data_IF_468099954046
#
_entry.id   IF_468099954046
#
_cell.length_a   1.000
_cell.length_b   1.000
_cell.length_c   1.000
_cell.angle_alpha   90.00
_cell.angle_beta   90.00
_cell.angle_gamma   90.00
#
_symmetry.space_group_name_H-M   'P 1'
#
loop_
_entity.id
_entity.type
_entity.pdbx_description
1 polymer ?
#
# COMPACT_ATOMS: atom_id res chain seq x y z
N UNK A 1 -10.91 13.91 -35.69
CA UNK A 1 -10.58 12.70 -35.87
C UNK A 1 -11.87 12.14 -36.63
N UNK A 2 -10.97 10.95 -37.49
CA UNK A 2 -12.20 10.03 -38.25
C UNK A 2 -12.98 9.51 -37.75
N UNK A 3 -14.01 8.94 -38.18
CA UNK A 3 -15.04 8.39 -36.90
C UNK A 3 -14.10 6.87 -37.18
N UNK A 4 -14.28 6.28 -36.08
CA UNK A 4 -13.15 4.82 -35.83
C UNK A 4 -14.25 3.26 -36.10
N UNK A 5 -15.91 3.69 -36.15
CA UNK A 5 -17.04 2.67 -36.00
C UNK A 5 -16.67 1.80 -37.45
N UNK A 6 -16.42 1.02 -37.49
CA UNK A 6 -16.47 -0.34 -38.68
C UNK A 6 -15.16 -0.91 -38.58
N UNK A 7 -14.18 0.12 -38.27
CA UNK A 7 -12.62 -0.48 -38.38
C UNK A 7 -12.29 -1.49 -37.57
N UNK A 8 -11.01 -2.59 -38.62
CA UNK A 8 -10.42 -3.43 -37.20
C UNK A 8 -9.12 -3.10 -36.31
N UNK A 9 -9.51 -3.59 -35.01
CA UNK A 9 -8.61 -3.28 -34.72
C UNK A 9 -7.64 -4.98 -34.14
N UNK A 10 -6.46 -4.96 -34.54
CA UNK A 10 -6.04 -6.44 -34.95
C UNK A 10 -4.48 -6.45 -33.86
N UNK A 11 -3.86 -5.26 -33.46
CA UNK A 11 -2.33 -5.39 -32.77
C UNK A 11 -2.44 -4.73 -31.73
N UNK A 12 -3.54 -3.42 -30.42
CA UNK A 12 -3.05 -3.16 -29.67
C UNK A 12 -3.72 -3.55 -28.54
N UNK A 13 -4.60 -4.97 -28.29
CA UNK A 13 -5.25 -5.31 -27.99
C UNK A 13 -4.72 -6.50 -27.12
N UNK A 14 -3.92 -6.69 -26.21
CA UNK A 14 -3.36 -8.24 -25.93
C UNK A 14 -4.05 -9.48 -25.43
N UNK A 15 -5.65 -9.15 -26.02
CA UNK A 15 -6.87 -9.61 -25.96
C UNK A 15 -6.69 -10.90 -27.47
N UNK A 16 -5.69 -10.41 -28.36
CA UNK A 16 -5.90 -11.74 -29.52
C UNK A 16 -6.80 -11.27 -30.17
N UNK A 17 -6.92 -11.36 -31.64
CA UNK A 17 -7.59 -11.62 -32.58
C UNK A 17 -8.14 -10.18 -33.38
N UNK A 18 -8.58 -9.86 -34.29
CA UNK A 18 -9.40 -8.96 -35.48
C UNK A 18 -10.45 -8.07 -34.41
N UNK A 19 -10.75 -7.13 -33.76
CA UNK A 19 -11.77 -6.90 -33.28
C UNK A 19 -12.35 -5.82 -33.93
N UNK A 20 -13.74 -5.68 -34.09
CA UNK A 20 -14.25 -4.57 -34.67
C UNK A 20 -15.06 -3.15 -34.57
N UNK A 21 -14.95 -1.93 -33.88
CA UNK A 21 -15.22 -0.70 -33.51
C UNK A 21 -16.58 -1.17 -33.80
N UNK A 22 -17.71 -1.26 -33.07
CA UNK A 22 -18.70 -1.36 -32.75
C UNK A 22 -19.86 0.14 -33.07
N UNK A 23 -18.93 0.83 -31.81
CA UNK A 23 -19.70 2.17 -31.04
C UNK A 23 -18.91 2.95 -30.23
N UNK A 24 -18.56 4.40 -30.22
CA UNK A 24 -18.28 5.30 -29.17
C UNK A 24 -18.96 5.86 -28.46
N UNK A 25 -18.40 5.42 -26.92
CA UNK A 25 -19.21 6.36 -25.97
C UNK A 25 -18.25 7.70 -25.73
N UNK A 26 -19.15 8.56 -25.21
CA UNK A 26 -18.70 9.78 -24.37
C UNK A 26 -17.52 9.57 -23.40
N UNK A 27 -16.60 9.88 -23.22
CA UNK A 27 -15.40 9.65 -22.37
C UNK A 27 -16.03 9.70 -20.76
N UNK A 28 -15.98 8.42 -20.25
CA UNK A 28 -16.59 8.07 -19.20
C UNK A 28 -15.29 8.66 -17.96
N UNK A 29 -15.43 8.87 -16.82
CA UNK A 29 -14.73 8.69 -15.65
C UNK A 29 -14.57 7.50 -14.78
N UNK A 30 -13.67 6.33 -14.82
CA UNK A 30 -13.86 4.88 -14.64
C UNK A 30 -13.30 5.28 -12.91
N UNK A 31 -12.38 6.62 -12.57
CA UNK A 31 -11.87 6.81 -11.18
C UNK A 31 -11.90 8.02 -11.19
N UNK A 32 -13.33 8.21 -9.96
CA UNK A 32 -13.56 9.83 -9.46
C UNK A 32 -12.96 10.62 -9.28
N UNK A 33 -11.30 10.26 -8.69
CA UNK A 33 -10.26 10.80 -8.72
C UNK A 33 -8.81 10.97 -9.96
N UNK A 34 -8.95 10.40 -10.79
CA UNK A 34 -8.37 10.57 -11.95
C UNK A 34 -8.22 10.72 -12.80
N UNK A 35 -7.38 11.32 -13.69
CA UNK A 35 -7.40 11.73 -15.60
C UNK A 35 -8.60 11.07 -16.21
N UNK A 36 -9.13 11.50 -17.22
CA UNK A 36 -9.59 10.26 -18.08
C UNK A 36 -9.11 9.68 -19.14
N UNK A 37 -8.85 8.65 -19.08
CA UNK A 37 -8.06 7.30 -19.52
C UNK A 37 -8.74 6.60 -20.63
N UNK A 38 -7.96 6.71 -21.68
CA UNK A 38 -8.94 5.62 -22.48
C UNK A 38 -9.16 3.94 -22.12
N UNK A 39 -10.19 3.75 -22.74
CA UNK A 39 -10.10 2.20 -22.26
C UNK A 39 -11.39 1.92 -23.37
N UNK A 40 -11.22 0.38 -23.58
CA UNK A 40 -12.29 -0.32 -24.54
C UNK A 40 -13.07 -1.44 -23.75
N UNK A 41 -14.34 -1.03 -24.36
CA UNK A 41 -14.93 -2.20 -23.56
C UNK A 41 -15.81 -2.89 -25.09
N UNK A 42 -15.40 -4.61 -24.39
CA UNK A 42 -15.86 -5.80 -25.20
C UNK A 42 -17.43 -6.66 -24.67
N UNK A 43 -17.47 -6.96 -25.69
CA UNK A 43 -18.88 -7.80 -24.81
C UNK A 43 -18.56 -9.09 -25.38
N UNK A 44 -18.06 -10.16 -24.05
CA UNK A 44 -18.72 -11.57 -25.04
C UNK A 44 -19.82 -12.11 -24.33
N UNK A 45 -20.18 -12.79 -25.36
CA UNK A 45 -21.69 -13.63 -25.41
C UNK A 45 -21.71 -14.55 -24.73
N UNK A 46 -20.55 -15.41 -24.34
CA UNK A 46 -20.11 -16.64 -23.53
C UNK A 46 -20.19 -16.15 -22.19
N UNK A 47 -21.13 -16.29 -21.68
CA UNK A 47 -21.42 -15.86 -19.64
C UNK A 47 -20.03 -17.19 -18.90
N UNK A 48 -20.19 -18.36 -19.94
CA UNK A 48 -19.33 -19.56 -19.20
C UNK A 48 -17.77 -19.86 -19.53
N UNK A 49 -17.91 -19.07 -20.37
CA UNK A 49 -16.09 -18.81 -21.01
C UNK A 49 -15.14 -17.89 -20.27
N UNK A 50 -15.55 -17.41 -19.27
CA UNK A 50 -14.29 -16.65 -18.70
C UNK A 50 -13.20 -16.94 -18.08
N UNK A 51 -11.83 -16.72 -18.73
CA UNK A 51 -10.80 -17.48 -18.90
C UNK A 51 -9.75 -16.92 -17.78
N UNK A 52 -10.26 -15.61 -16.52
CA UNK A 52 -9.58 -14.73 -16.05
C UNK A 52 -10.24 -14.91 -14.29
N UNK A 53 -10.91 -16.13 -13.86
CA UNK A 53 -11.80 -16.68 -12.43
C UNK A 53 -12.22 -15.22 -12.18
N UNK A 54 -12.93 -14.49 -12.75
CA UNK A 54 -13.28 -13.24 -12.63
C UNK A 54 -15.04 -13.48 -12.18
N UNK A 55 -15.20 -12.77 -10.83
CA UNK A 55 -16.56 -12.70 -10.41
C UNK A 55 -17.62 -12.11 -11.29
N UNK A 56 -18.07 -12.49 -12.17
CA UNK A 56 -19.03 -11.83 -13.28
C UNK A 56 -20.18 -10.85 -12.08
N UNK A 57 -20.07 -9.14 -12.48
CA UNK A 57 -21.12 -8.24 -11.79
C UNK A 57 -21.92 -8.13 -13.17
N UNK A 58 -23.43 -8.01 -12.51
CA UNK A 58 -24.69 -7.67 -13.52
C UNK A 58 -25.23 -6.83 -13.21
N UNK A 59 -25.33 -5.40 -13.54
CA UNK A 59 -26.21 -4.30 -13.38
C UNK A 59 -27.38 -4.18 -14.16
N UNK A 60 -28.49 -3.83 -13.31
CA UNK A 60 -29.84 -3.85 -13.02
C UNK A 60 -29.54 -2.23 -13.23
N UNK A 61 -30.71 -1.83 -14.48
CA UNK A 61 -31.26 -0.37 -14.02
C UNK A 61 -33.28 -0.42 -13.46
N UNK A 62 -33.23 0.10 -12.41
CA UNK A 62 -34.30 0.22 -11.80
C UNK A 62 -35.48 0.53 -12.46
N UNK A 63 -36.67 0.61 -12.45
CA UNK A 63 -37.80 1.48 -13.28
C UNK A 63 -37.82 2.58 -11.99
N UNK A 64 -38.11 4.01 -12.57
CA UNK A 64 -38.68 5.16 -11.60
C UNK A 64 -39.38 5.05 -11.02
N UNK A 65 -39.18 4.59 -9.90
CA UNK A 65 -40.08 4.96 -8.65
C UNK A 65 -40.40 3.20 -7.77
N UNK A 66 -40.18 2.69 -8.13
CA UNK A 66 -39.12 1.41 -7.10
C UNK A 66 -38.48 1.20 -6.24
N UNK A 67 -38.85 1.36 -4.78
CA UNK A 67 -37.82 1.09 -3.85
C UNK A 67 -37.06 0.70 -4.09
N UNK A 68 -35.76 0.64 -4.05
CA UNK A 68 -34.44 0.17 -4.67
C UNK A 68 -33.95 -1.19 -3.49
N UNK A 69 -34.46 -0.01 -1.94
CA UNK A 69 -34.06 -1.25 -0.70
C UNK A 69 -35.15 -2.64 -0.92
N UNK A 70 -35.90 -1.87 -1.14
CA UNK A 70 -37.18 -3.36 -0.76
C UNK A 70 -37.21 -4.70 -1.82
N UNK A 71 -36.88 -3.59 -3.08
CA UNK A 71 -36.37 -4.53 -4.17
C UNK A 71 -34.42 -5.94 -4.00
N UNK A 72 -34.21 -5.08 -3.33
CA UNK A 72 -32.44 -6.01 -3.33
C UNK A 72 -33.13 -7.02 -1.98
N UNK A 73 -33.94 -6.62 -1.14
CA UNK A 73 -34.20 -7.63 0.14
C UNK A 73 -34.86 -8.36 -0.38
N UNK A 74 -35.99 -8.48 -1.54
CA UNK A 74 -36.67 -9.38 -2.00
C UNK A 74 -36.22 -10.57 -3.35
N UNK A 75 -34.98 -9.56 -4.12
CA UNK A 75 -33.97 -10.05 -4.95
C UNK A 75 -33.34 -10.82 -4.36
N UNK A 76 -32.27 -10.91 -3.16
CA UNK A 76 -31.50 -10.92 -2.35
C UNK A 76 -32.36 -12.77 -2.19
N UNK A 77 -33.31 -12.82 -1.19
CA UNK A 77 -33.88 -13.93 -0.83
C UNK A 77 -34.43 -14.93 -2.17
N UNK A 78 -35.10 -14.20 -3.31
CA UNK A 78 -35.35 -14.83 -4.49
C UNK A 78 -34.60 -15.63 -5.31
N UNK A 79 -33.28 -15.04 -5.66
CA UNK A 79 -32.65 -15.21 -6.89
C UNK A 79 -31.53 -16.29 -6.11
N UNK A 80 -31.09 -15.96 -5.09
CA UNK A 80 -30.12 -17.08 -4.23
C UNK A 80 -30.68 -18.22 -4.10
N UNK A 81 -32.31 -18.36 -4.26
CA UNK A 81 -32.64 -19.81 -4.73
C UNK A 81 -32.36 -20.18 -5.59
N UNK A 82 -33.11 -19.50 -6.21
CA UNK A 82 -33.50 -19.67 -7.87
C UNK A 82 -32.34 -19.64 -9.10
N UNK A 83 -31.42 -18.69 -9.09
CA UNK A 83 -30.36 -18.42 -9.76
C UNK A 83 -29.14 -19.12 -9.57
N UNK A 84 -29.64 -20.61 -9.88
CA UNK A 84 -28.36 -21.76 -9.60
C UNK A 84 -27.78 -22.43 -10.74
N UNK A 85 -26.52 -21.99 -11.10
CA UNK A 85 -26.44 -22.85 -12.59
C UNK A 85 -25.10 -22.97 -12.62
N UNK A 86 -25.05 -24.67 -12.45
CA UNK A 86 -23.49 -25.07 -12.21
C UNK A 86 -22.87 -24.75 -10.76
N UNK A 87 -21.64 -23.97 -11.11
CA UNK A 87 -20.44 -23.60 -9.88
C UNK A 87 -20.97 -22.57 -9.78
N UNK A 88 -21.98 -21.29 -10.38
CA UNK A 88 -22.48 -20.03 -10.61
C UNK A 88 -23.61 -19.92 -9.32
N UNK A 89 -23.56 -18.93 -8.40
CA UNK A 89 -24.29 -18.59 -7.82
C UNK A 89 -25.39 -17.61 -7.50
N UNK A 90 -26.10 -16.38 -7.16
CA UNK A 90 -25.72 -15.29 -6.35
C UNK A 90 -24.83 -15.46 -5.50
N UNK A 91 -24.15 -13.99 -5.59
CA UNK A 91 -22.87 -13.74 -3.90
C UNK A 91 -23.69 -12.73 -3.56
N UNK A 92 -23.70 -11.60 -3.59
CA UNK A 92 -24.51 -10.44 -3.30
C UNK A 92 -25.10 -9.51 -4.48
N UNK A 93 -26.64 -9.29 -3.52
CA UNK A 93 -27.02 -8.20 -4.48
C UNK A 93 -27.57 -6.72 -3.94
N UNK A 94 -26.34 -5.43 -4.58
CA UNK A 94 -26.23 -4.31 -3.78
C UNK A 94 -26.48 -3.20 -4.62
N UNK A 95 -26.74 -2.08 -4.01
CA UNK A 95 -27.19 -0.78 -4.69
C UNK A 95 -25.37 -0.39 -5.11
N UNK A 96 -25.43 0.09 -6.84
CA UNK A 96 -24.36 0.44 -7.47
C UNK A 96 -23.97 1.54 -6.94
N UNK A 97 -24.69 2.71 -6.54
CA UNK A 97 -24.24 4.01 -5.74
C UNK A 97 -23.85 3.44 -4.19
N UNK A 98 -24.45 2.70 -3.82
CA UNK A 98 -24.11 2.58 -2.13
C UNK A 98 -22.48 2.27 -2.31
N UNK A 99 -22.43 1.07 -2.92
CA UNK A 99 -21.08 0.63 -3.28
C UNK A 99 -20.18 1.11 -3.35
N UNK A 100 -19.91 2.25 -4.69
CA UNK A 100 -19.21 3.03 -5.16
C UNK A 100 -19.41 4.38 -3.76
N UNK A 101 -20.00 4.60 -2.86
CA UNK A 101 -19.92 5.55 -1.78
C UNK A 101 -18.76 5.03 -0.81
N UNK A 102 -18.90 3.29 -0.52
CA UNK A 102 -18.42 2.62 0.37
C UNK A 102 -16.98 2.45 0.51
N UNK A 103 -16.55 1.63 -1.26
CA UNK A 103 -15.10 1.93 -1.57
C UNK A 103 -14.49 2.98 -2.04
N UNK A 104 -14.89 4.71 -1.63
CA UNK A 104 -14.67 5.50 -1.66
C UNK A 104 -13.59 6.08 0.05
N UNK A 105 -14.75 6.01 0.75
CA UNK A 105 -14.59 5.93 2.15
C UNK A 105 -14.03 5.21 3.01
N UNK A 106 -13.50 3.50 2.39
CA UNK A 106 -12.63 2.55 2.97
C UNK A 106 -11.56 2.68 2.68
N UNK A 107 -11.08 3.32 1.33
CA UNK A 107 -9.88 4.02 0.80
C UNK A 107 -9.11 4.72 1.79
N UNK A 108 -9.54 5.58 2.24
CA UNK A 108 -9.58 6.70 2.53
C UNK A 108 -8.88 6.64 4.40
N UNK A 109 -10.02 5.81 4.84
CA UNK A 109 -9.53 5.19 6.04
C UNK A 109 -8.63 4.17 6.70
N UNK A 110 -8.78 3.74 5.64
CA UNK A 110 -7.39 2.67 5.35
C UNK A 110 -5.94 3.48 5.50
N UNK A 111 -6.01 4.32 3.80
CA UNK A 111 -4.66 5.25 4.33
C UNK A 111 -4.34 6.29 5.17
N UNK A 112 -4.97 6.63 5.94
CA UNK A 112 -4.89 7.43 7.32
C UNK A 112 -4.65 6.61 8.22
N UNK A 113 -5.00 5.00 8.37
CA UNK A 113 -4.97 4.35 9.60
C UNK A 113 -3.42 3.92 9.28
N UNK A 114 -2.63 3.63 7.92
CA UNK A 114 -1.65 3.48 7.81
C UNK A 114 -0.20 4.80 8.09
N UNK A 115 -0.56 5.50 7.81
CA UNK A 115 -0.32 7.13 7.95
C UNK A 115 -0.20 6.96 9.64
N UNK A 116 -1.40 6.56 9.97
CA UNK A 116 -1.27 7.02 11.86
C UNK A 116 -0.46 6.00 12.17
N UNK A 117 -0.20 4.85 11.64
CA UNK A 117 0.50 3.74 12.34
C UNK A 117 2.11 3.76 12.12
N UNK A 118 2.37 4.31 10.87
CA UNK A 118 3.59 4.95 10.83
C UNK A 118 4.43 6.01 11.68
N UNK A 119 3.68 7.13 12.03
CA UNK A 119 3.82 8.06 12.69
C UNK A 119 3.87 6.88 14.17
N UNK A 120 2.82 6.42 14.67
CA UNK A 120 3.32 5.56 16.00
C UNK A 120 4.62 5.04 15.77
N UNK A 121 5.15 4.21 15.04
CA UNK A 121 5.89 3.50 14.92
C UNK A 121 7.18 4.26 14.94
N UNK A 122 7.49 5.47 14.79
CA UNK A 122 8.71 6.44 14.80
C UNK A 122 8.27 7.15 15.93
N UNK A 123 7.38 7.49 16.27
CA UNK A 123 7.63 7.88 17.90
C UNK A 123 8.01 7.29 18.90
N UNK A 124 7.48 5.54 18.68
CA UNK A 124 8.35 4.91 19.53
C UNK A 124 9.43 4.69 19.64
N UNK A 125 9.91 3.98 18.46
CA UNK A 125 11.34 3.76 18.26
C UNK A 125 12.39 5.04 18.58
N UNK A 126 11.87 6.03 18.15
CA UNK A 126 12.09 7.93 19.25
C UNK A 126 12.67 7.76 20.86
N UNK A 127 11.50 7.50 20.99
CA UNK A 127 11.27 7.71 22.78
C UNK A 127 11.88 6.66 22.98
N UNK A 128 12.20 5.10 22.44
CA UNK A 128 12.99 4.23 23.48
C UNK A 128 14.37 4.68 23.14
N UNK A 129 14.69 4.94 21.96
CA UNK A 129 15.95 5.43 21.84
C UNK A 129 16.56 6.71 22.91
N UNK A 130 15.81 7.63 22.98
CA UNK A 130 15.65 9.02 23.71
C UNK A 130 16.26 8.35 24.98
N UNK A 131 15.01 7.63 25.97
CA UNK A 131 14.91 6.91 26.98
C UNK A 131 16.17 6.41 27.20
N UNK A 132 16.51 5.47 26.67
CA UNK A 132 18.33 4.66 26.73
C UNK A 132 19.13 5.62 26.75
N UNK A 133 18.81 7.03 25.86
CA UNK A 133 20.36 7.80 25.95
C UNK A 133 20.61 8.32 27.24
N UNK A 134 19.39 9.09 27.78
CA UNK A 134 18.82 10.04 28.66
C UNK A 134 19.48 9.17 30.50
N UNK A 135 19.13 7.57 30.43
CA UNK A 135 19.61 6.60 31.07
C UNK A 135 21.06 6.97 31.21
N UNK A 136 21.89 6.42 30.16
CA UNK A 136 23.42 6.88 30.27
C UNK A 136 24.16 8.05 30.29
N UNK A 137 23.43 8.92 30.82
CA UNK A 137 24.37 10.35 30.91
C UNK A 137 25.39 10.37 31.78
N UNK A 138 24.98 9.32 32.78
CA UNK A 138 26.43 9.18 33.97
C UNK A 138 27.87 8.45 33.48
N UNK A 139 27.47 8.00 32.32
CA UNK A 139 28.92 7.47 31.79
C UNK A 139 29.16 8.80 30.86
N UNK A 140 28.32 9.47 30.25
CA UNK A 140 28.79 10.23 28.90
C UNK A 140 29.51 11.50 29.79
N UNK A 141 29.19 11.39 31.24
CA UNK A 141 29.87 12.57 32.17
C UNK A 141 31.25 12.19 32.62
N UNK A 142 30.98 10.72 33.06
CA UNK A 142 32.70 10.36 33.38
C UNK A 142 33.69 10.12 32.12
N UNK A 143 33.36 9.98 30.72
CA UNK A 143 33.88 10.01 29.43
C UNK A 143 34.44 11.54 29.22
N UNK A 144 33.59 12.00 29.45
CA UNK A 144 34.18 13.58 29.35
C UNK A 144 34.99 14.50 30.69
N UNK A 145 34.89 13.84 31.66
CA UNK A 145 36.10 14.63 32.70
C UNK A 145 37.02 13.44 33.16
N UNK A 146 37.48 12.07 31.79
CA UNK A 146 38.44 11.68 31.29
C UNK A 146 39.55 12.66 30.49
N UNK A 147 38.59 13.21 29.83
CA UNK A 147 39.59 14.20 28.89
C UNK A 147 38.57 14.00 27.05
N UNK A 148 37.51 13.21 27.40
CA UNK A 148 37.19 12.31 25.61
C UNK A 148 36.28 13.81 25.11
N UNK A 149 36.64 13.77 23.79
CA UNK A 149 36.00 14.61 22.95
C UNK A 149 34.75 14.67 22.90
N UNK A 150 34.03 15.63 22.80
CA UNK A 150 32.27 15.84 22.72
C UNK A 150 31.67 14.99 21.81
N UNK A 151 33.01 15.00 20.15
CA UNK A 151 32.54 14.38 18.88
C UNK A 151 32.48 12.84 19.24
N UNK A 152 34.13 12.16 19.91
CA UNK A 152 34.03 11.07 19.71
C UNK A 152 33.18 9.98 20.91
N UNK A 153 32.89 10.78 21.79
CA UNK A 153 31.50 9.97 22.73
C UNK A 153 30.50 10.00 22.18
N UNK A 154 29.81 11.35 20.78
CA UNK A 154 28.84 10.95 19.69
C UNK A 154 28.84 10.20 19.11
N UNK A 155 30.17 9.55 18.22
CA UNK A 155 29.87 8.78 17.31
C UNK A 155 30.25 7.56 18.25
N UNK A 156 30.67 7.15 18.84
CA UNK A 156 30.50 5.76 19.66
C UNK A 156 29.34 5.37 20.20
N UNK A 157 28.65 6.64 20.52
CA UNK A 157 26.79 6.43 20.94
C UNK A 157 26.59 5.76 19.58
N UNK A 158 26.33 6.94 18.34
CA UNK A 158 25.94 6.67 17.29
C UNK A 158 26.06 5.59 16.68
N UNK A 159 27.53 4.81 16.67
CA UNK A 159 27.92 3.25 16.15
C UNK A 159 27.02 2.25 17.15
N UNK A 160 26.76 2.48 18.50
CA UNK A 160 26.45 1.47 19.04
C UNK A 160 24.63 1.30 18.43
N UNK A 161 24.45 2.41 18.67
CA UNK A 161 22.52 2.67 18.41
C UNK A 161 22.89 1.63 16.75
N UNK A 162 23.18 2.21 16.00
CA UNK A 162 23.47 2.13 14.29
C UNK A 162 23.79 0.35 14.33
N UNK A 163 24.54 -0.12 15.23
CA UNK A 163 25.24 -1.45 15.12
C UNK A 163 23.12 -2.39 15.62
N UNK A 164 22.93 -1.74 16.61
CA UNK A 164 21.44 -2.69 17.74
C UNK A 164 20.75 -2.06 15.97
N UNK A 165 20.53 -1.71 15.41
CA UNK A 165 19.81 -1.06 14.03
C UNK A 165 19.74 -1.90 13.36
N UNK A 166 21.28 -1.96 12.60
CA UNK A 166 21.35 -2.80 11.21
C UNK A 166 21.03 -4.72 12.06
N UNK A 167 21.08 -5.15 13.33
CA UNK A 167 21.07 -6.26 13.76
C UNK A 167 18.97 -6.24 13.65
N UNK A 168 18.56 -5.26 14.08
CA UNK A 168 17.26 -5.20 14.02
C UNK A 168 16.66 -5.59 12.59
N UNK A 169 17.43 -4.55 11.72
CA UNK A 169 17.31 -4.73 10.09
C UNK A 169 17.11 -6.00 9.62
N UNK A 170 18.33 -6.42 9.84
CA UNK A 170 18.75 -7.73 8.91
C UNK A 170 17.74 -8.93 9.91
N UNK A 171 17.11 -9.15 11.07
CA UNK A 171 16.43 -9.99 11.66
C UNK A 171 14.87 -9.51 10.97
N UNK A 172 14.39 -8.69 10.86
CA UNK A 172 13.27 -7.94 9.92
C UNK A 172 13.49 -8.50 8.50
N UNK A 173 14.40 -8.37 7.75
CA UNK A 173 14.32 -9.07 6.49
C UNK A 173 14.32 -10.19 6.75
N UNK A 174 15.06 -11.16 7.12
CA UNK A 174 14.25 -12.50 7.70
C UNK A 174 13.13 -12.78 7.47
N UNK A 175 12.81 -12.31 8.41
CA UNK A 175 10.82 -12.04 8.74
C UNK A 175 10.19 -12.25 7.50
N UNK A 176 10.66 -11.44 6.68
CA UNK A 176 10.00 -10.55 5.70
C UNK A 176 10.02 -11.75 4.27
N UNK A 177 11.19 -12.04 4.30
CA UNK A 177 11.62 -13.40 3.14
C UNK A 177 11.07 -14.77 3.67
N UNK A 178 10.74 -15.22 5.00
CA UNK A 178 10.33 -15.75 5.32
C UNK A 178 8.59 -15.83 5.16
N UNK A 179 8.04 -15.13 5.22
CA UNK A 179 6.53 -14.83 4.98
C UNK A 179 6.19 -14.62 3.38
N UNK A 180 7.45 -14.42 2.53
CA UNK A 180 7.31 -14.63 1.48
C UNK A 180 7.05 -15.53 0.80
N UNK A 181 8.51 -16.82 1.52
CA UNK A 181 8.85 -18.27 1.28
C UNK A 181 7.49 -18.98 1.39
N UNK A 182 7.62 -18.80 2.84
CA UNK A 182 6.65 -20.03 3.24
C UNK A 182 4.99 -19.15 3.58
N UNK A 183 4.68 -17.94 3.89
CA UNK A 183 3.26 -17.74 3.94
C UNK A 183 2.59 -17.14 2.50
N UNK A 184 3.38 -17.56 1.25
CA UNK A 184 2.85 -17.06 0.28
C UNK A 184 2.03 -16.00 0.30
N UNK A 185 2.87 -14.77 0.76
CA UNK A 185 2.01 -13.50 0.80
C UNK A 185 2.59 -12.24 -0.31
N UNK A 186 1.84 -12.26 -0.57
CA UNK A 186 2.34 -10.95 -1.88
C UNK A 186 1.98 -9.97 -1.70
N UNK A 187 3.64 -9.13 -1.28
CA UNK A 187 3.29 -7.96 -1.18
C UNK A 187 3.15 -6.82 -2.21
N UNK A 188 3.33 -6.77 -3.31
CA UNK A 188 3.28 -6.62 -4.68
C UNK A 188 1.63 -6.48 -4.79
N UNK A 189 1.25 -5.56 -5.29
CA UNK A 189 -0.48 -5.56 -5.85
C UNK A 189 -0.37 -6.50 -7.41
N UNK A 190 -0.02 -7.96 -7.01
CA UNK A 190 -0.52 -9.07 -8.04
C UNK A 190 -1.86 -8.98 -7.95
N UNK A 191 -2.96 -8.42 -7.13
CA UNK A 191 -4.29 -8.72 -7.43
C UNK A 191 -4.64 -7.27 -8.53
N UNK A 192 -3.73 -6.63 -8.78
CA UNK A 192 -3.97 -6.19 -10.07
C UNK A 192 -3.28 -6.22 -11.31
N UNK A 193 -2.54 -7.14 -11.45
CA UNK A 193 -1.75 -7.61 -12.52
C UNK A 193 -2.98 -8.75 -13.24
N UNK A 194 -3.88 -8.37 -12.58
CA UNK A 194 -4.72 -9.89 -13.55
C UNK A 194 -5.84 -9.11 -13.93
N UNK A 195 -5.49 -8.11 -14.86
CA UNK A 195 -6.15 -8.14 -16.24
C UNK A 195 -6.81 -6.62 -16.35
N UNK A 196 -5.97 -5.46 -15.68
CA UNK A 196 -6.45 -4.23 -15.34
C UNK A 196 -5.70 -3.10 -15.89
N UNK A 197 -4.47 -3.73 -15.99
CA UNK A 197 -3.42 -2.65 -16.43
C UNK A 197 -2.15 -3.23 -17.86
N UNK A 198 -2.30 -2.59 -18.69
CA UNK A 198 -1.88 -2.92 -20.24
C UNK A 198 -0.06 -3.51 -19.79
N UNK A 199 0.20 -4.40 -20.08
CA UNK A 199 1.77 -4.78 -20.01
C UNK A 199 2.52 -3.93 -20.41
N UNK A 200 2.31 -2.89 -21.89
CA UNK A 200 3.18 -1.73 -21.98
C UNK A 200 3.21 -0.94 -20.85
N UNK A 201 2.20 -0.68 -20.18
CA UNK A 201 2.53 -0.12 -18.81
C UNK A 201 3.21 -0.73 -17.69
N UNK A 202 2.71 -1.76 -17.27
CA UNK A 202 3.95 -2.75 -16.68
C UNK A 202 5.15 -2.39 -17.08
N UNK A 203 5.40 -3.24 -18.12
CA UNK A 203 6.98 -2.74 -18.44
C UNK A 203 7.48 -1.10 -18.82
N UNK A 204 6.58 -0.39 -18.56
CA UNK A 204 7.48 1.07 -18.35
C UNK A 204 7.29 1.61 -17.03
N UNK A 205 6.64 0.96 -16.04
CA UNK A 205 7.10 1.13 -14.44
C UNK A 205 7.07 -0.14 -13.55
N UNK A 206 8.54 -0.63 -13.60
CA UNK A 206 8.60 -1.63 -13.31
C UNK A 206 9.03 -1.58 -12.02
N UNK A 207 9.18 -0.56 -11.06
CA UNK A 207 9.59 -0.28 -9.81
C UNK A 207 7.85 -0.68 -8.92
N UNK A 208 6.56 -0.05 -9.91
CA UNK A 208 5.66 -0.39 -9.13
C UNK A 208 5.53 -2.18 -9.21
N UNK A 209 5.57 -2.50 -10.68
CA UNK A 209 4.99 -3.80 -10.93
C UNK A 209 5.74 -5.08 -10.83
N UNK A 210 6.84 -4.72 -10.39
CA UNK A 210 8.79 -5.47 -10.13
C UNK A 210 8.21 -6.10 -8.44
N UNK A 211 7.81 -7.38 -8.14
CA UNK A 211 7.83 -7.58 -6.91
C UNK A 211 8.93 -7.89 -5.94
N UNK A 212 10.32 -7.82 -6.72
CA UNK A 212 11.59 -7.77 -6.08
C UNK A 212 12.00 -6.25 -6.07
N UNK A 213 11.95 -5.77 -6.96
CA UNK A 213 12.55 -3.73 -7.02
C UNK A 213 11.64 -3.37 -6.09
N UNK A 214 9.92 -3.49 -5.83
CA UNK A 214 9.41 -2.92 -5.57
C UNK A 214 9.42 -3.09 -4.06
N UNK A 215 9.78 -4.03 -3.75
CA UNK A 215 10.40 -4.97 -2.16
C UNK A 215 11.61 -4.25 -2.21
N UNK A 216 12.42 -3.76 -2.87
CA UNK A 216 13.37 -3.18 -2.07
C UNK A 216 13.54 -2.02 -2.23
N UNK A 217 12.96 -1.39 -2.83
CA UNK A 217 12.49 0.59 -2.70
C UNK A 217 11.78 0.58 -1.58
N UNK A 218 11.21 -0.23 -1.47
CA UNK A 218 9.94 0.28 -0.13
C UNK A 218 10.50 -0.03 1.14
N UNK A 219 11.71 -1.34 1.34
CA UNK A 219 12.28 -1.48 2.22
C UNK A 219 13.34 -0.53 2.39
N UNK A 220 14.10 -0.19 1.51
CA UNK A 220 15.32 0.91 1.57
C UNK A 220 14.69 2.08 1.88
N UNK A 221 13.37 2.66 1.51
CA UNK A 221 12.86 3.99 1.96
C UNK A 221 12.60 3.71 3.74
N UNK A 222 11.85 2.81 3.94
CA UNK A 222 11.36 2.87 5.23
C UNK A 222 12.71 2.16 6.07
N UNK A 223 13.84 1.98 5.79
CA UNK A 223 15.13 2.32 6.65
C UNK A 223 15.81 3.36 6.57
N UNK A 224 15.67 3.88 5.83
CA UNK A 224 16.43 5.41 5.52
C UNK A 224 15.29 5.83 6.74
N UNK A 225 14.27 6.34 6.28
CA UNK A 225 13.23 7.07 7.43
C UNK A 225 13.40 6.47 9.49
N UNK A 226 13.77 5.11 9.14
CA UNK A 226 14.02 4.84 10.71
C UNK A 226 15.19 4.96 11.04
N UNK A 227 16.38 5.01 10.47
CA UNK A 227 18.08 5.26 10.59
C UNK A 227 17.55 6.92 10.83
N UNK A 228 17.09 7.93 9.97
CA UNK A 228 17.00 9.05 10.36
C UNK A 228 16.15 9.43 11.57
N UNK A 229 15.12 8.98 11.60
CA UNK A 229 14.44 9.09 13.11
C UNK A 229 15.30 8.30 14.26
N UNK A 230 15.87 7.15 14.51
CA UNK A 230 16.84 6.73 15.41
C UNK A 230 17.79 7.82 15.86
N UNK A 231 18.88 8.20 14.32
CA UNK A 231 19.81 9.12 14.71
C UNK A 231 19.41 9.84 15.01
N UNK A 232 18.46 11.49 14.65
CA UNK A 232 17.66 12.16 15.42
C UNK A 232 17.31 12.24 16.69
N UNK A 233 16.95 10.92 17.36
CA UNK A 233 16.41 10.58 18.49
C UNK A 233 17.48 10.55 19.28
N UNK A 234 19.24 9.96 18.85
CA UNK A 234 20.49 10.11 19.65
C UNK A 234 20.61 11.30 19.79
N UNK A 235 21.09 11.97 18.95
CA UNK A 235 21.73 13.31 18.65
C UNK A 235 21.42 14.70 19.70
N UNK A 236 19.79 14.23 19.68
CA UNK A 236 19.17 15.64 20.40
C UNK A 236 19.46 15.85 22.01
N UNK A 237 19.47 14.70 22.13
CA UNK A 237 19.74 14.76 23.97
C UNK A 237 21.23 14.23 24.48
N UNK A 238 21.63 13.72 23.70
CA UNK A 238 23.08 13.83 23.60
C UNK A 238 23.60 15.35 23.29
N UNK A 239 23.03 15.89 22.32
CA UNK A 239 23.29 17.27 21.89
C UNK A 239 23.54 17.92 23.34
N UNK A 240 22.11 18.24 23.94
CA UNK A 240 21.60 18.59 24.91
C UNK A 240 22.51 18.51 26.21
N UNK A 241 22.68 16.98 26.35
CA UNK A 241 23.84 16.47 27.58
C UNK A 241 25.48 17.05 27.64
N UNK A 242 25.85 17.44 26.44
CA UNK A 242 26.90 17.60 25.88
C UNK A 242 27.06 19.19 26.38
N UNK A 243 26.02 20.12 26.33
CA UNK A 243 26.07 21.60 26.53
C UNK A 243 26.21 22.70 28.27
N UNK A 244 25.93 20.94 29.32
CA UNK A 244 25.58 21.09 30.22
C UNK A 244 27.16 20.67 31.32
N UNK A 245 27.33 21.22 32.04
CA UNK A 245 28.97 21.49 32.47
C UNK A 245 28.97 19.80 33.20
N UNK A 246 30.34 19.50 32.81
CA UNK A 246 30.67 18.05 33.81
C UNK A 246 30.21 18.03 35.28
N UNK A 247 30.41 19.24 35.72
CA UNK A 247 30.31 19.29 37.06
C UNK A 247 28.45 19.15 37.86
N UNK A 248 27.89 19.54 36.80
CA UNK A 248 26.47 19.54 36.91
C UNK A 248 25.84 18.37 36.84
N UNK A 249 26.47 17.63 35.33
CA UNK A 249 25.78 15.97 35.07
C UNK A 249 26.52 15.19 36.28
N UNK A 250 27.26 15.34 37.05
CA UNK A 250 27.47 14.86 38.71
C UNK A 250 27.07 15.35 39.97
N UNK A 251 26.22 15.97 39.71
CA UNK A 251 25.73 16.50 40.45
C UNK A 251 24.08 15.98 40.66
N UNK A 252 23.58 15.68 40.33
CA UNK A 252 22.05 14.72 39.68
C UNK A 252 22.17 12.88 40.09
N UNK A 253 23.22 12.57 40.46
CA UNK A 253 23.08 11.53 40.78
C UNK A 253 23.42 11.51 42.07
#
# INVERSE_FOLDING_TARGET
GENPVGKQFGDAAQLGGSWRVSGVIEPVKIIKDQEYRSFVMFANADITKDQNEIEPVWCFRLRPGVDEDAFIADASRTWKEQMRYGNYRVGSILSLDDTLRRETVDNFTWQALFIFLLICMLIGVASFAWLRTRERRGEIGVRRAMGGTAGSVMLTLLCEVWSLYAVSLLTGLLLVINTIVIGKIDFCSSGMYIGFVSQPIVDSLPLIFEPVPHFLVVAGIAALILLAAVTLSTIVPVAGALKESPADVLKDE
#
